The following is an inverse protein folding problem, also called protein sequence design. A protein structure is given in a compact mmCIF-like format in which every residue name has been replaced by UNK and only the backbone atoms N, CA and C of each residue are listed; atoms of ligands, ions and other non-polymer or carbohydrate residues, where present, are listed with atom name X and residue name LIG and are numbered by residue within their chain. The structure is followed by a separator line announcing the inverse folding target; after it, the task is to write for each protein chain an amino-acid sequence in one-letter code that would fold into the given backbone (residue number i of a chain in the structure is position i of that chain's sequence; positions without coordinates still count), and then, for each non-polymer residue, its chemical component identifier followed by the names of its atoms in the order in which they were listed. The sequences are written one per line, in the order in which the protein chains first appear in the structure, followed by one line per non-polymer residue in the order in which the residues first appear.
data_IF_082608748795
#
_entry.id   IF_082608748795
#
_cell.length_a   1.000
_cell.length_b   1.000
_cell.length_c   1.000
_cell.angle_alpha   90.00
_cell.angle_beta   90.00
_cell.angle_gamma   90.00
#
_symmetry.space_group_name_H-M   'P 1'
#
loop_
_entity.id
_entity.type
_entity.pdbx_description
1 polymer ?
#
# COMPACT_ATOMS: atom_id res chain seq x y z
N UNK A 1 -13.11 -12.68 29.99
CA UNK A 1 -12.66 -12.23 28.72
C UNK A 1 -11.29 -12.36 29.23
N UNK A 2 -10.18 -13.45 28.63
CA UNK A 2 -8.83 -13.38 29.00
C UNK A 2 -8.63 -11.93 28.12
N UNK A 3 -8.47 -10.98 28.23
CA UNK A 3 -7.28 -9.90 27.29
C UNK A 3 -5.87 -10.72 27.10
N UNK A 4 -6.21 -11.52 25.84
CA UNK A 4 -5.19 -11.54 25.06
C UNK A 4 -4.64 -10.05 24.25
N UNK A 5 -3.53 -9.98 24.66
CA UNK A 5 -2.47 -8.91 24.34
C UNK A 5 -2.39 -9.38 23.12
N UNK A 6 -3.21 -8.03 22.07
CA UNK A 6 -3.63 -8.38 20.82
C UNK A 6 -2.03 -7.61 20.34
N UNK A 7 -1.45 -9.00 19.18
CA UNK A 7 0.20 -7.99 19.08
C UNK A 7 0.07 -7.39 17.70
N UNK A 8 0.47 -5.98 18.57
CA UNK A 8 0.85 -5.19 16.74
C UNK A 8 1.29 -5.53 15.75
N UNK A 9 2.59 -6.17 15.87
CA UNK A 9 3.74 -6.72 14.37
C UNK A 9 2.57 -7.69 13.68
N UNK A 10 1.33 -8.36 14.68
CA UNK A 10 0.73 -9.57 13.70
C UNK A 10 -0.53 -9.09 13.33
N UNK A 11 -0.96 -8.19 13.81
CA UNK A 11 -2.23 -7.31 12.92
C UNK A 11 -2.15 -6.83 11.00
N UNK A 12 -0.07 -6.58 11.54
CA UNK A 12 -0.02 -5.92 10.34
C UNK A 12 0.99 -6.56 9.11
N UNK A 13 1.26 -8.08 9.85
CA UNK A 13 1.40 -8.94 8.89
C UNK A 13 0.59 -10.05 8.23
N UNK A 14 -0.82 -10.23 9.10
CA UNK A 14 -1.74 -10.51 8.74
C UNK A 14 -2.70 -10.01 7.39
N UNK A 15 -2.48 -8.74 7.05
CA UNK A 15 -2.52 -7.77 6.35
C UNK A 15 -2.10 -7.39 5.49
N UNK A 16 -1.08 -7.21 5.50
CA UNK A 16 0.40 -6.72 4.51
C UNK A 16 1.21 -8.06 4.34
N UNK A 17 0.98 -9.13 5.01
CA UNK A 17 2.18 -10.32 4.69
C UNK A 17 3.39 -10.09 4.78
N UNK A 18 4.24 -9.78 3.67
CA UNK A 18 5.36 -9.10 3.28
C UNK A 18 6.06 -7.96 3.96
N UNK A 19 5.81 -7.23 4.76
CA UNK A 19 5.86 -5.98 4.84
C UNK A 19 7.30 -6.09 5.82
N UNK A 20 8.47 -5.33 6.07
CA UNK A 20 9.33 -5.31 6.44
C UNK A 20 9.16 -4.07 7.75
N UNK A 21 8.55 -4.47 8.90
CA UNK A 21 9.03 -3.83 10.16
C UNK A 21 9.76 -3.05 11.00
N UNK A 22 9.98 -2.21 11.38
CA UNK A 22 11.15 -1.83 12.32
C UNK A 22 11.13 -2.33 13.34
N UNK A 23 12.21 -2.63 14.14
CA UNK A 23 12.36 -3.75 15.77
C UNK A 23 11.57 -2.61 16.71
N UNK A 24 11.10 -1.84 16.94
CA UNK A 24 10.38 -0.89 17.89
C UNK A 24 8.91 0.09 17.09
N UNK A 25 8.54 -1.21 16.26
CA UNK A 25 7.27 -0.99 15.50
C UNK A 25 6.05 -0.97 16.50
N UNK A 26 5.04 0.25 16.24
CA UNK A 26 4.06 0.69 16.93
C UNK A 26 3.35 0.72 15.96
N UNK A 27 1.57 0.72 16.03
CA UNK A 27 0.87 0.93 15.41
C UNK A 27 0.53 2.14 14.19
N UNK A 28 0.71 3.31 15.45
CA UNK A 28 0.44 4.96 14.93
C UNK A 28 2.04 5.11 14.35
N UNK A 29 2.76 4.13 13.96
CA UNK A 29 4.08 4.69 12.98
C UNK A 29 4.01 4.25 11.63
N UNK A 30 2.40 3.43 11.47
CA UNK A 30 1.73 3.42 10.11
C UNK A 30 1.48 4.30 9.57
N UNK A 31 0.53 5.51 10.12
CA UNK A 31 0.16 6.64 9.83
C UNK A 31 -1.61 6.36 9.68
N UNK A 32 -2.25 7.39 9.65
CA UNK A 32 -3.56 7.64 9.52
C UNK A 32 -4.66 6.73 8.79
N UNK A 33 -3.97 6.62 7.41
CA UNK A 33 -4.64 6.50 6.24
C UNK A 33 -4.15 5.14 6.23
N UNK A 34 -3.16 4.37 6.75
CA UNK A 34 -2.34 3.06 6.43
C UNK A 34 -3.73 1.97 7.58
N UNK A 35 -3.65 2.88 8.60
CA UNK A 35 -4.26 2.11 9.80
C UNK A 35 -5.75 2.24 9.46
N UNK A 36 -6.38 3.19 8.90
CA UNK A 36 -7.28 3.12 8.21
C UNK A 36 -8.26 1.99 7.54
N UNK A 37 -7.58 1.46 6.75
CA UNK A 37 -7.20 0.91 5.80
C UNK A 37 -7.13 -0.70 6.58
N UNK A 38 -6.05 -0.89 7.79
CA UNK A 38 -6.40 -2.33 8.43
C UNK A 38 -7.39 -2.37 9.34
N UNK A 39 -7.87 -1.18 9.46
CA UNK A 39 -9.65 -1.30 10.67
C UNK A 39 -10.46 -1.71 9.64
N UNK A 40 -10.30 -1.26 8.37
CA UNK A 40 -11.36 -1.79 7.47
C UNK A 40 -11.21 -3.63 7.25
N UNK A 41 -10.46 -3.66 7.21
CA UNK A 41 -9.99 -5.49 6.88
C UNK A 41 -10.13 -5.95 7.77
N UNK A 42 -10.05 -5.78 9.11
CA UNK A 42 -10.74 -6.44 10.45
C UNK A 42 -11.88 -5.94 10.67
N UNK A 43 -12.52 -4.80 10.49
CA UNK A 43 -14.30 -4.95 10.82
C UNK A 43 -14.58 -5.69 9.12
N UNK A 44 -14.46 -5.68 8.06
CA UNK A 44 -14.45 -6.92 7.42
C UNK A 44 -14.91 -8.35 7.92
N UNK A 45 -13.70 -8.64 8.28
CA UNK A 45 -13.37 -9.80 8.89
C UNK A 45 -14.43 -10.26 10.05
N UNK A 46 -14.90 -9.60 10.89
CA UNK A 46 -15.84 -9.65 11.94
C UNK A 46 -17.09 -9.62 11.15
N UNK A 47 -17.85 -8.83 10.13
CA UNK A 47 -18.79 -8.71 9.70
C UNK A 47 -19.23 -9.80 8.90
N UNK A 48 -18.37 -10.18 8.25
CA UNK A 48 -18.17 -11.58 7.12
C UNK A 48 -18.67 -12.80 8.32
N UNK A 49 -17.69 -12.80 9.57
CA UNK A 49 -18.00 -14.13 10.75
C UNK A 49 -19.40 -13.77 11.34
N UNK A 50 -19.38 -12.88 11.20
CA UNK A 50 -21.34 -12.11 12.01
C UNK A 50 -22.64 -12.70 11.20
N UNK A 51 -22.09 -12.69 9.65
CA UNK A 51 -23.03 -12.92 8.66
C UNK A 51 -23.58 -14.72 9.01
N UNK A 52 -22.06 -15.57 8.80
CA UNK A 52 -21.99 -16.84 9.02
C UNK A 52 -22.52 -17.54 10.76
N UNK A 53 -22.56 -16.82 11.55
CA UNK A 53 -22.76 -17.03 12.65
C UNK A 53 -24.28 -16.72 13.18
N UNK A 54 -24.88 -15.45 12.26
CA UNK A 54 -26.06 -15.13 12.53
C UNK A 54 -27.39 -15.52 11.53
N UNK A 55 -26.59 -15.69 10.47
CA UNK A 55 -27.68 -16.07 9.34
C UNK A 55 -28.50 -17.79 9.75
N UNK A 56 -29.59 -17.98 9.66
CA UNK A 56 -30.55 -18.55 9.77
C UNK A 56 -30.71 -20.06 8.77
N UNK A 57 -30.10 -20.04 8.00
CA UNK A 57 -29.66 -21.05 6.84
C UNK A 57 -29.18 -22.42 7.52
N UNK A 58 -29.87 -23.29 6.88
CA UNK A 58 -29.81 -24.79 7.30
C UNK A 58 -29.45 -25.53 5.98
N UNK A 59 -28.13 -24.69 5.71
CA UNK A 59 -27.04 -25.26 4.59
C UNK A 59 -25.86 -25.63 4.84
N UNK A 60 -25.29 -25.48 5.87
CA UNK A 60 -23.77 -25.27 6.63
C UNK A 60 -24.37 -26.36 7.87
N UNK A 61 -23.55 -27.30 7.52
CA UNK A 61 -23.76 -28.42 9.07
C UNK A 61 -22.03 -27.90 9.37
N UNK A 62 -22.30 -26.03 10.02
CA UNK A 62 -21.23 -26.05 10.61
C UNK A 62 -20.90 -26.58 11.85
N UNK A 63 -19.70 -27.28 12.74
CA UNK A 63 -19.54 -28.19 14.26
C UNK A 63 -19.63 -27.05 15.44
N UNK A 64 -20.19 -27.67 16.50
CA UNK A 64 -19.99 -26.82 17.28
C UNK A 64 -18.70 -26.52 17.79
N UNK A 65 -17.88 -26.59 17.19
CA UNK A 65 -15.88 -26.53 17.33
C UNK A 65 -15.67 -25.75 16.31
N UNK A 66 -16.33 -25.49 15.19
CA UNK A 66 -16.12 -24.27 14.32
C UNK A 66 -16.66 -22.90 14.54
N UNK A 67 -18.01 -23.09 15.18
CA UNK A 67 -18.96 -22.31 15.74
C UNK A 67 -17.88 -21.15 17.15
N UNK A 68 -17.50 -22.10 17.99
CA UNK A 68 -16.73 -21.18 18.89
C UNK A 68 -15.48 -20.98 18.21
N UNK A 69 -14.41 -21.75 17.68
CA UNK A 69 -14.02 -20.54 16.64
C UNK A 69 -14.11 -19.19 16.31
N UNK A 70 -15.01 -19.45 15.29
CA UNK A 70 -15.74 -18.40 14.85
C UNK A 70 -16.16 -17.14 15.56
N UNK A 71 -16.51 -17.65 17.31
CA UNK A 71 -17.14 -16.64 18.11
C UNK A 71 -15.83 -15.91 18.23
N UNK A 72 -14.68 -16.57 18.98
CA UNK A 72 -13.56 -16.14 19.39
C UNK A 72 -12.83 -15.35 18.39
N UNK A 73 -12.83 -15.44 16.72
CA UNK A 73 -12.34 -14.83 15.53
C UNK A 73 -13.24 -13.46 15.47
N UNK A 74 -14.28 -13.75 15.53
CA UNK A 74 -15.21 -12.25 15.58
C UNK A 74 -15.02 -11.83 16.85
N UNK A 75 -14.60 -11.95 17.96
CA UNK A 75 -14.19 -11.27 18.87
C UNK A 75 -13.14 -10.50 19.41
N UNK A 76 -11.93 -11.39 18.09
CA UNK A 76 -10.82 -11.04 18.28
C UNK A 76 -10.52 -10.41 17.36
N UNK A 77 -11.12 -9.84 15.85
CA UNK A 77 -11.52 -8.96 15.14
C UNK A 77 -12.07 -7.54 15.76
N UNK A 78 -13.07 -7.53 16.22
CA UNK A 78 -13.72 -6.36 17.17
C UNK A 78 -12.26 -5.57 17.54
N UNK A 79 -12.46 -6.59 18.98
CA UNK A 79 -10.89 -6.24 19.43
C UNK A 79 -9.52 -5.49 18.89
N UNK A 80 -9.45 -6.16 17.57
CA UNK A 80 -7.92 -5.54 16.93
C UNK A 80 -9.02 -4.13 16.36
N UNK A 81 -10.05 -4.12 15.71
CA UNK A 81 -10.73 -2.99 15.44
C UNK A 81 -10.25 -1.46 16.30
N UNK A 82 -10.49 -1.75 17.69
CA UNK A 82 -10.43 -1.17 18.70
C UNK A 82 -9.25 -0.18 19.29
N UNK A 83 -8.45 -1.27 18.91
CA UNK A 83 -7.07 -0.80 19.19
C UNK A 83 -6.18 -0.44 18.11
N UNK A 84 -6.59 -0.70 16.91
CA UNK A 84 -6.43 0.16 15.61
C UNK A 84 -7.11 1.81 15.51
N UNK A 85 -8.66 1.33 16.17
CA UNK A 85 -8.46 3.31 15.82
C UNK A 85 -8.56 4.26 17.25
N UNK A 86 -7.77 3.45 18.32
CA UNK A 86 -7.11 4.25 19.46
C UNK A 86 -5.70 4.62 18.98
N UNK A 87 -5.21 3.73 18.35
CA UNK A 87 -3.62 3.74 17.66
C UNK A 87 -3.92 5.10 16.45
N UNK A 88 -4.80 5.22 15.90
CA UNK A 88 -5.17 6.16 14.95
C UNK A 88 -5.54 7.70 15.17
N UNK A 89 -5.48 7.47 17.01
CA UNK A 89 -5.56 8.99 17.15
C UNK A 89 -4.08 9.70 17.51
N UNK A 90 -3.60 9.24 17.65
CA UNK A 90 -2.13 9.07 18.04
C UNK A 90 -1.04 9.07 16.98
N UNK A 91 -1.73 8.83 15.42
CA UNK A 91 -0.89 8.72 14.65
C UNK A 91 -1.02 10.24 13.58
N UNK A 92 0.31 10.49 12.96
CA UNK A 92 0.30 11.42 12.25
C UNK A 92 -0.39 11.06 10.95
N UNK A 93 -0.25 12.00 9.73
CA UNK A 93 -0.86 11.49 8.40
C UNK A 93 0.29 11.44 7.43
N UNK A 94 0.57 9.70 7.22
CA UNK A 94 1.65 9.62 6.60
C UNK A 94 1.35 8.91 4.76
N UNK A 95 1.97 8.94 4.09
CA UNK A 95 1.76 7.95 2.37
C UNK A 95 1.57 6.62 2.87
N UNK A 96 0.07 6.39 1.98
CA UNK A 96 -0.43 4.96 1.74
C UNK A 96 0.35 4.34 1.11
N UNK A 97 0.37 3.02 1.65
CA UNK A 97 1.06 2.01 0.93
C UNK A 97 0.98 1.44 -0.39
N UNK A 98 1.79 1.24 -1.49
CA UNK A 98 1.33 1.36 -2.73
C UNK A 98 0.46 0.21 -2.86
N UNK A 99 0.55 -0.71 -2.16
CA UNK A 99 -0.12 -2.22 -2.09
C UNK A 99 -2.00 -1.78 -2.01
N UNK A 100 -2.23 -1.15 -1.45
CA UNK A 100 -3.44 -0.77 -0.76
C UNK A 100 -3.76 0.42 -1.12
N UNK A 101 -3.61 1.29 -2.11
CA UNK A 101 -4.03 2.23 -3.17
C UNK A 101 -5.37 1.64 -3.78
N UNK A 102 -5.96 2.27 -3.52
CA UNK A 102 -7.06 2.24 -4.74
C UNK A 102 -7.24 2.24 -6.20
N UNK A 103 -7.67 1.66 -7.59
CA UNK A 103 -7.48 2.13 -8.56
C UNK A 103 -7.62 3.22 -9.28
N UNK A 104 -8.13 4.41 -7.84
CA UNK A 104 -8.38 5.83 -8.65
C UNK A 104 -7.61 6.59 -7.87
N UNK A 105 -6.63 6.25 -7.45
CA UNK A 105 -5.99 6.76 -6.60
C UNK A 105 -5.02 8.04 -7.06
N UNK A 106 -4.63 8.03 -8.54
CA UNK A 106 -4.25 9.06 -8.70
C UNK A 106 -5.67 9.88 -9.84
N UNK A 107 -5.46 11.26 -10.19
CA UNK A 107 -6.82 11.61 -11.02
C UNK A 107 -5.82 12.44 -12.00
N UNK A 108 -6.85 12.52 -13.17
CA UNK A 108 -6.21 13.33 -14.42
C UNK A 108 -5.84 14.65 -14.37
N UNK A 109 -4.18 14.66 -13.99
CA UNK A 109 -3.36 16.65 -13.80
C UNK A 109 -2.52 16.04 -12.18
N UNK A 110 -2.99 15.05 -11.47
CA UNK A 110 -1.98 15.20 -10.67
C UNK A 110 -1.04 15.37 -10.74
N UNK A 111 -0.13 15.95 -9.94
CA UNK A 111 1.42 16.23 -10.26
C UNK A 111 2.47 15.16 -9.56
N UNK A 112 2.91 14.09 -9.97
CA UNK A 112 3.54 13.01 -9.60
C UNK A 112 5.65 12.81 -10.21
N UNK A 113 5.52 12.38 -8.85
CA UNK A 113 7.11 11.89 -9.11
C UNK A 113 7.40 10.54 -9.48
N UNK A 114 8.40 10.09 -10.78
CA UNK A 114 8.20 8.47 -10.66
C UNK A 114 9.49 8.13 -10.51
N UNK A 115 9.99 7.09 -10.38
CA UNK A 115 11.29 6.39 -10.24
C UNK A 115 11.20 6.01 -11.71
N UNK A 116 12.19 6.22 -12.69
CA UNK A 116 12.58 5.24 -13.83
C UNK A 116 13.68 3.52 -12.82
N UNK A 117 13.62 3.20 -13.50
CA UNK A 117 14.27 1.72 -12.59
C UNK A 117 15.28 1.54 -13.57
N UNK A 118 16.61 0.92 -14.07
CA UNK A 118 17.18 0.35 -14.99
C UNK A 118 16.69 -1.39 -14.71
N UNK A 119 15.99 -1.66 -15.98
CA UNK A 119 15.19 -3.22 -15.80
C UNK A 119 16.65 -3.74 -16.92
N UNK A 120 17.61 -3.03 -17.78
CA UNK A 120 18.20 -3.41 -19.43
C UNK A 120 17.25 -2.63 -20.16
N UNK A 121 16.49 -2.11 -20.14
CA UNK A 121 15.98 -1.41 -21.36
C UNK A 121 17.12 -0.44 -22.22
N UNK A 122 17.79 -0.58 -23.11
CA UNK A 122 18.56 -0.04 -23.81
C UNK A 122 18.07 1.45 -24.59
N UNK A 123 16.61 1.75 -24.62
CA UNK A 123 15.86 2.83 -24.86
C UNK A 123 15.61 3.79 -23.65
N UNK A 124 15.73 3.27 -22.58
CA UNK A 124 15.90 4.49 -21.21
C UNK A 124 16.98 5.35 -21.34
N UNK A 125 16.80 6.41 -21.33
CA UNK A 125 17.73 7.86 -21.32
C UNK A 125 18.04 7.92 -20.01
N UNK A 126 17.17 7.45 -19.21
CA UNK A 126 17.21 7.81 -17.04
C UNK A 126 17.26 6.68 -16.60
N UNK A 127 18.20 6.11 -16.20
CA UNK A 127 18.61 5.00 -15.16
C UNK A 127 18.75 5.10 -13.93
N UNK A 128 17.68 4.39 -12.92
CA UNK A 128 17.54 4.85 -11.36
C UNK A 128 17.43 5.64 -10.98
N UNK A 129 16.51 6.76 -11.94
CA UNK A 129 16.52 8.06 -11.20
C UNK A 129 15.11 8.35 -10.94
N UNK A 130 14.92 9.89 -10.48
CA UNK A 130 13.68 10.02 -9.75
C UNK A 130 12.87 11.61 -11.44
N UNK A 131 11.82 11.14 -12.12
CA UNK A 131 11.21 12.32 -13.03
C UNK A 131 10.43 13.17 -12.50
N UNK A 132 10.03 13.92 -12.78
CA UNK A 132 8.57 14.68 -12.52
C UNK A 132 7.80 14.54 -13.80
N UNK A 133 6.89 14.64 -13.57
CA UNK A 133 5.33 14.47 -14.71
C UNK A 133 4.07 14.88 -14.18
N UNK A 134 3.12 14.96 -15.17
CA UNK A 134 1.64 14.80 -14.69
C UNK A 134 0.81 13.33 -15.02
N UNK A 135 0.04 12.86 -14.03
CA UNK A 135 -1.00 11.88 -14.72
C UNK A 135 -1.77 12.80 -15.92
N UNK A 136 -1.99 11.79 -16.89
CA UNK A 136 -2.71 11.89 -18.40
C UNK A 136 -3.29 11.01 -18.15
N UNK A 137 -5.04 11.15 -19.07
CA UNK A 137 -6.20 10.24 -19.08
C UNK A 137 -5.39 9.73 -20.45
N UNK A 138 -5.71 8.49 -20.11
CA UNK A 138 -5.38 6.87 -21.16
C UNK A 138 -5.95 6.09 -21.08
N UNK A 139 -6.35 5.22 -22.33
CA UNK A 139 -6.96 3.93 -22.40
C UNK A 139 -6.52 3.47 -20.84
N UNK A 140 -5.68 3.10 -20.23
CA UNK A 140 -5.86 2.21 -19.04
C UNK A 140 -5.86 2.92 -17.62
N UNK A 141 -6.38 4.36 -17.89
CA UNK A 141 -6.27 4.79 -16.94
C UNK A 141 -7.57 4.37 -15.56
N UNK A 142 -8.24 3.73 -16.02
CA UNK A 142 -9.26 2.91 -15.36
C UNK A 142 -9.24 1.54 -15.16
N UNK A 143 -8.22 0.18 -15.49
CA UNK A 143 -7.53 -0.68 -15.47
C UNK A 143 -6.65 -0.84 -14.64
N UNK A 144 -6.18 -0.06 -13.56
CA UNK A 144 -5.41 -0.16 -12.41
C UNK A 144 -3.92 0.09 -12.96
N UNK A 145 -3.84 0.99 -14.42
CA UNK A 145 -2.66 1.70 -14.44
C UNK A 145 -2.82 3.20 -14.83
N UNK A 146 -2.13 4.00 -14.31
CA UNK A 146 -1.88 5.44 -14.76
C UNK A 146 -0.30 5.80 -15.94
N UNK A 147 -1.25 6.43 -16.63
CA UNK A 147 -0.10 6.77 -17.71
C UNK A 147 0.28 8.37 -17.10
N UNK A 148 1.66 8.45 -17.22
CA UNK A 148 2.25 9.66 -16.90
C UNK A 148 3.03 10.38 -18.62
N UNK A 149 2.90 11.91 -18.49
CA UNK A 149 3.34 12.61 -19.50
C UNK A 149 4.83 13.13 -18.38
N UNK A 150 5.72 12.90 -18.70
CA UNK A 150 7.53 13.17 -18.02
C UNK A 150 6.99 14.44 -18.71
N UNK A 151 7.81 15.55 -17.49
CA UNK A 151 8.10 16.85 -18.23
C UNK A 151 9.75 17.08 -18.79
N UNK A 152 10.09 15.97 -19.03
CA UNK A 152 11.63 15.40 -19.56
C UNK A 152 11.25 14.04 -20.71
N UNK A 153 12.18 13.96 -21.84
CA UNK A 153 12.46 12.71 -22.01
C UNK A 153 12.98 11.73 -21.50
N UNK A 154 12.39 10.72 -21.08
CA UNK A 154 12.84 9.48 -20.43
C UNK A 154 13.19 8.31 -20.77
N UNK A 155 12.84 8.16 -22.76
CA UNK A 155 13.19 7.01 -23.33
C UNK A 155 13.69 7.60 -24.99
N UNK A 156 14.17 6.46 -25.64
CA UNK A 156 14.16 7.27 -27.05
C UNK A 156 13.14 6.83 -28.14
N UNK A 157 12.07 5.73 -27.62
CA UNK A 157 10.48 5.33 -28.28
C UNK A 157 9.53 6.63 -28.52
N UNK A 158 8.96 6.75 -29.91
CA UNK A 158 8.10 7.41 -30.16
C UNK A 158 6.86 7.88 -29.01
N UNK A 159 6.35 6.67 -28.05
CA UNK A 159 5.39 7.07 -27.38
C UNK A 159 5.60 8.33 -26.41
N UNK A 160 4.53 9.27 -26.83
CA UNK A 160 4.34 10.60 -26.75
C UNK A 160 5.86 11.41 -26.73
N UNK A 161 6.66 10.90 -27.30
CA UNK A 161 7.76 12.33 -28.24
C UNK A 161 8.74 11.33 -27.19
N UNK A 162 9.21 10.30 -26.23
CA UNK A 162 9.92 9.76 -25.42
C UNK A 162 9.70 10.39 -24.02
N UNK A 163 8.16 10.58 -23.88
CA UNK A 163 7.97 11.53 -22.28
C UNK A 163 7.01 10.79 -21.39
N UNK A 164 6.49 9.25 -22.51
CA UNK A 164 5.44 8.71 -22.03
C UNK A 164 5.59 7.21 -20.73
N UNK A 165 4.99 7.39 -19.49
CA UNK A 165 5.19 6.27 -18.76
C UNK A 165 4.33 5.63 -18.28
N UNK A 166 4.00 4.36 -17.79
CA UNK A 166 2.71 4.14 -17.92
C UNK A 166 3.17 2.92 -16.22
N UNK A 167 2.66 3.13 -15.34
CA UNK A 167 2.59 2.33 -13.99
C UNK A 167 1.46 1.46 -14.00
N UNK A 168 1.68 0.11 -12.68
CA UNK A 168 0.27 -0.04 -12.34
C UNK A 168 0.06 0.91 -11.20
N UNK A 169 -1.32 0.93 -10.52
CA UNK A 169 -1.44 2.52 -9.66
C UNK A 169 -0.93 2.21 -8.13
N UNK A 170 -0.47 0.42 -8.03
CA UNK A 170 0.11 0.12 -6.54
C UNK A 170 1.86 -0.06 -7.18
N UNK A 171 1.74 0.20 -8.04
CA UNK A 171 3.36 0.83 -8.50
C UNK A 171 4.12 1.45 -7.46
N UNK A 172 5.02 1.57 -6.61
CA UNK A 172 5.55 2.13 -5.19
C UNK A 172 6.61 3.20 -6.47
N UNK A 173 7.08 3.00 -7.57
CA UNK A 173 7.63 3.25 -8.51
C UNK A 173 6.88 5.00 -8.87
N UNK A 174 5.66 5.17 -8.66
CA UNK A 174 5.13 6.13 -8.61
C UNK A 174 4.81 6.71 -7.70
N UNK A 175 4.39 8.02 -7.33
CA UNK A 175 3.67 8.46 -6.09
C UNK A 175 3.59 10.39 -6.48
N UNK A 176 2.63 10.47 -5.28
CA UNK A 176 1.94 12.36 -5.42
C UNK A 176 3.31 12.64 -5.06
N UNK A 177 3.61 14.28 -5.19
CA UNK A 177 4.42 15.16 -5.07
C UNK A 177 4.70 14.91 -3.54
N UNK A 178 3.42 15.48 -2.87
CA UNK A 178 3.61 15.85 -1.46
C UNK A 178 4.18 14.23 -0.89
N UNK A 179 3.77 13.12 -1.14
CA UNK A 179 4.35 11.72 -0.87
C UNK A 179 6.00 11.60 -0.46
N UNK A 180 6.16 11.57 -2.13
CA UNK A 180 7.38 11.84 -2.31
C UNK A 180 8.59 12.55 -1.36
N UNK A 181 7.92 14.12 -0.83
CA UNK A 181 8.47 15.21 -0.22
C UNK A 181 8.46 14.87 1.32
N UNK A 182 7.76 13.36 1.79
CA UNK A 182 7.30 13.57 3.27
C UNK A 182 8.69 11.90 3.19
N UNK A 183 8.23 11.04 2.43
CA UNK A 183 8.81 9.76 2.06
C UNK A 183 10.61 10.44 1.84
N UNK A 184 11.26 11.32 1.57
CA UNK A 184 12.51 12.15 1.51
C UNK A 184 13.19 12.17 2.61
N UNK A 185 12.31 12.88 3.72
CA UNK A 185 12.15 13.43 5.43
C UNK A 185 12.11 11.85 6.46
N UNK A 186 11.55 10.83 5.86
CA UNK A 186 11.62 9.88 6.92
C UNK A 186 12.06 8.72 6.48
N UNK A 187 13.19 8.30 6.30
CA UNK A 187 14.13 7.14 5.91
C UNK A 187 13.36 6.15 6.64
N UNK A 188 13.57 5.98 8.01
CA UNK A 188 12.63 4.58 8.49
C UNK A 188 11.36 4.15 7.89
N UNK A 189 10.28 5.15 7.78
CA UNK A 189 9.27 4.77 6.84
C UNK A 189 8.90 4.27 5.59
N UNK A 190 10.13 5.31 4.70
CA UNK A 190 10.45 5.19 3.71
C UNK A 190 10.74 3.48 2.96
N UNK A 191 11.49 3.01 3.93
CA UNK A 191 12.13 1.53 3.74
C UNK A 191 11.20 0.28 4.11
N UNK A 192 10.15 0.85 5.16
CA UNK A 192 9.03 -0.01 5.21
C UNK A 192 8.08 0.31 3.95
N UNK A 193 7.88 1.37 3.61
CA UNK A 193 6.84 1.92 2.30
C UNK A 193 7.14 1.09 1.09
N UNK A 194 8.50 1.12 0.23
CA UNK A 194 9.06 0.86 -0.19
C UNK A 194 9.09 -0.71 -0.34
N UNK A 195 9.56 -1.33 0.54
CA UNK A 195 9.07 -2.82 0.61
C UNK A 195 7.81 -3.30 0.92
N UNK A 196 7.06 -2.83 1.31
CA UNK A 196 5.29 -3.07 1.44
C UNK A 196 5.12 -3.48 -0.46
N UNK A 197 5.07 -4.69 -0.75
CA UNK A 197 5.00 -4.69 -2.12
C UNK A 197 5.50 -5.93 -2.59
N UNK A 198 4.30 -7.09 -2.02
CA UNK A 198 5.18 -8.34 -2.82
C UNK A 198 4.98 -9.01 -4.16
N UNK A 199 4.23 -8.75 -4.39
CA UNK A 199 3.93 -9.53 -6.33
C UNK A 199 4.06 -8.50 -7.52
N UNK A 200 4.93 -7.38 -7.10
CA UNK A 200 5.26 -6.93 -8.14
C UNK A 200 6.66 -7.16 -9.29
N UNK A 201 6.61 -8.22 -9.82
CA UNK A 201 7.44 -8.29 -10.76
C UNK A 201 8.47 -7.90 -11.12
N UNK A 202 9.37 -7.86 -11.45
CA UNK A 202 10.66 -6.67 -11.74
C UNK A 202 10.90 -5.53 -10.85
N UNK A 203 10.47 -5.03 -10.23
CA UNK A 203 10.70 -4.09 -8.99
C UNK A 203 11.94 -4.50 -8.06
N UNK A 204 12.92 -4.01 -8.35
CA UNK A 204 14.20 -3.84 -7.48
C UNK A 204 14.21 -2.74 -6.72
N UNK A 205 13.85 -2.95 -5.30
CA UNK A 205 13.75 -1.60 -4.06
C UNK A 205 15.39 -0.98 -4.02
N UNK A 206 15.87 -1.82 -4.09
CA UNK A 206 17.48 -0.77 -3.91
C UNK A 206 17.86 -0.07 -4.68
N UNK A 207 17.72 0.02 -5.59
CA UNK A 207 18.18 1.47 -6.48
C UNK A 207 16.91 2.41 -6.53
N UNK A 208 15.84 2.71 -5.65
CA UNK A 208 15.24 3.59 -5.23
C UNK A 208 15.70 3.60 -4.36
N UNK A 209 15.90 3.27 -3.05
CA UNK A 209 16.27 3.46 -1.77
C UNK A 209 17.56 4.39 -1.83
N UNK A 210 18.41 3.75 -2.56
CA UNK A 210 19.94 4.38 -3.05
C UNK A 210 19.50 6.04 -3.44
N UNK A 211 18.72 6.11 -4.34
CA UNK A 211 17.87 7.02 -5.29
C UNK A 211 17.71 8.21 -4.06
N UNK A 212 16.98 7.64 -3.19
CA UNK A 212 16.29 8.66 -2.06
C UNK A 212 17.77 9.32 -1.05
N UNK A 213 18.42 8.25 -0.78
CA UNK A 213 20.12 9.08 0.17
C UNK A 213 20.62 9.55 -0.36
N UNK A 214 21.42 9.52 -2.11
CA UNK A 214 21.66 10.57 -2.60
C UNK A 214 20.67 11.96 -2.80
N UNK A 215 20.00 12.65 -2.13
CA UNK A 215 19.28 13.57 -2.48
C UNK A 215 18.89 14.65 -1.22
#
# INVERSE_FOLDING_TARGET
MTNQTINARNLVTEYLRNIELPSDFDLPFLGTENLGNLAGYYLTKETMIACVTGSPQSEMDISKNELNQLDQEQDEAFNSVQIILTAMKQAESKPLFATTRSDRWFNDGDEVVCFTQDDGDESLLKKNAFVTGKVVAGCKHHEGYVSVLANEKVHTGDNQSGHGLSFDTRDPRIMKVRDYNYLKNHPDYLKMWITSYPDLLQFNPEPMLQAFAEQ
#
